data_IF_381203592619
#
_entry.id   IF_381203592619
#
_cell.length_a   1.000
_cell.length_b   1.000
_cell.length_c   1.000
_cell.angle_alpha   90.00
_cell.angle_beta   90.00
_cell.angle_gamma   90.00
#
_symmetry.space_group_name_H-M   'P 1'
#
loop_
_entity.id
_entity.type
_entity.pdbx_description
1 polymer ?
#
# COMPACT_ATOMS: atom_id res chain seq x y z
N UNK A 1 -18.97 22.72 -24.43
CA UNK A 1 -17.09 23.07 -24.19
C UNK A 1 -18.30 22.39 -22.80
N UNK A 2 -17.99 21.36 -22.25
CA UNK A 2 -18.00 20.64 -20.53
C UNK A 2 -17.51 21.19 -20.03
N UNK A 3 -17.61 22.03 -19.23
CA UNK A 3 -16.94 22.80 -18.16
C UNK A 3 -15.84 21.88 -17.29
N UNK A 4 -14.67 22.27 -16.92
CA UNK A 4 -13.45 21.59 -16.84
C UNK A 4 -13.71 21.35 -15.27
N UNK A 5 -14.25 19.70 -14.93
CA UNK A 5 -14.21 18.83 -14.01
C UNK A 5 -14.32 19.33 -12.24
N UNK A 6 -15.96 18.77 -11.98
CA UNK A 6 -15.99 18.88 -10.30
C UNK A 6 -15.26 18.05 -10.40
N UNK A 7 -13.90 18.04 -10.17
CA UNK A 7 -13.10 16.89 -9.51
C UNK A 7 -13.87 16.31 -8.18
N UNK A 8 -14.17 17.15 -7.14
CA UNK A 8 -14.55 16.91 -5.60
C UNK A 8 -15.65 15.55 -5.94
N UNK A 9 -16.58 15.99 -7.10
CA UNK A 9 -17.86 14.84 -7.27
C UNK A 9 -17.69 13.27 -7.88
N UNK A 10 -17.15 14.27 -9.07
CA UNK A 10 -15.79 12.86 -9.66
C UNK A 10 -15.33 11.98 -8.85
N UNK A 11 -14.50 12.19 -7.95
CA UNK A 11 -14.77 10.91 -6.59
C UNK A 11 -14.93 11.36 -6.01
N UNK A 12 -16.44 11.36 -5.78
CA UNK A 12 -17.17 11.40 -4.41
C UNK A 12 -16.22 12.01 -2.92
N UNK A 13 -15.38 12.87 -3.19
CA UNK A 13 -14.64 13.78 -1.86
C UNK A 13 -15.40 14.18 -1.17
N UNK A 14 -15.74 13.77 0.27
CA UNK A 14 -16.50 14.44 1.15
C UNK A 14 -15.76 14.86 2.13
N UNK A 15 -14.76 14.75 2.61
CA UNK A 15 -13.68 15.57 3.58
C UNK A 15 -12.52 16.20 2.97
N UNK A 16 -11.83 17.23 3.58
CA UNK A 16 -10.79 17.27 3.06
C UNK A 16 -9.45 17.49 4.63
N UNK A 17 -8.44 17.14 4.08
CA UNK A 17 -7.81 17.12 3.07
C UNK A 17 -8.33 15.63 2.18
N UNK A 18 -8.47 15.22 1.08
CA UNK A 18 -8.34 13.96 0.77
C UNK A 18 -7.05 13.66 -0.35
N UNK A 19 -6.31 12.99 -0.16
CA UNK A 19 -5.48 12.18 -1.38
C UNK A 19 -5.74 11.27 -2.20
N UNK A 20 -5.66 10.84 -3.28
CA UNK A 20 -6.05 10.17 -4.43
C UNK A 20 -4.65 9.50 -5.06
N UNK A 21 -4.60 8.05 -5.31
CA UNK A 21 -3.69 7.62 -5.60
C UNK A 21 -4.77 7.16 -7.09
N UNK A 22 -4.37 7.35 -8.39
CA UNK A 22 -5.12 7.12 -9.54
C UNK A 22 -3.93 6.88 -10.62
N UNK A 23 -4.48 6.20 -11.69
CA UNK A 23 -3.89 5.75 -12.45
C UNK A 23 -4.11 7.04 -14.22
N UNK A 24 -3.19 6.60 -15.17
CA UNK A 24 -3.58 7.06 -16.35
C UNK A 24 -5.07 8.00 -16.48
N UNK A 25 -5.85 6.44 -16.34
CA UNK A 25 -7.17 6.90 -17.07
C UNK A 25 -7.91 7.30 -16.29
N UNK A 26 -7.47 7.88 -14.63
CA UNK A 26 -8.10 8.47 -13.40
C UNK A 26 -9.11 7.47 -12.49
N UNK A 27 -8.76 6.12 -12.64
CA UNK A 27 -9.35 4.99 -11.77
C UNK A 27 -8.41 4.81 -10.72
N UNK A 28 -9.28 5.44 -9.17
CA UNK A 28 -8.99 5.20 -8.42
C UNK A 28 -8.22 3.57 -7.38
N UNK A 29 -7.27 4.05 -7.18
CA UNK A 29 -6.84 2.67 -6.62
C UNK A 29 -6.41 2.71 -5.25
N UNK A 30 -6.39 4.02 -4.60
CA UNK A 30 -5.85 4.17 -3.60
C UNK A 30 -6.34 5.45 -2.86
N UNK A 31 -7.22 5.83 -1.63
CA UNK A 31 -7.04 6.69 -0.63
C UNK A 31 -6.99 7.02 0.57
N UNK A 32 -6.54 7.94 1.24
CA UNK A 32 -6.65 8.68 2.46
C UNK A 32 -7.20 9.69 2.71
N UNK A 33 -7.57 10.41 3.61
CA UNK A 33 -7.97 11.66 4.69
C UNK A 33 -7.49 11.70 5.50
N UNK A 34 -6.98 13.41 5.75
CA UNK A 34 -6.79 14.27 6.65
C UNK A 34 -5.01 14.36 6.61
N UNK A 35 -3.82 15.08 7.38
CA UNK A 35 -2.79 15.64 7.57
C UNK A 35 -2.09 14.75 7.78
N UNK A 36 -0.89 14.11 7.23
CA UNK A 36 0.11 13.18 7.98
C UNK A 36 1.63 14.31 8.01
N UNK A 37 2.32 13.64 8.91
CA UNK A 37 3.61 14.46 8.97
C UNK A 37 4.52 13.40 8.28
N UNK A 38 5.57 14.35 7.48
CA UNK A 38 6.45 13.61 6.23
C UNK A 38 6.72 12.28 6.25
N UNK A 39 6.52 11.63 8.08
CA UNK A 39 7.21 10.19 7.97
C UNK A 39 6.41 9.26 8.13
N UNK A 40 5.20 9.82 8.08
CA UNK A 40 3.88 9.29 7.91
C UNK A 40 3.11 9.44 6.25
N UNK A 41 3.42 10.65 6.04
CA UNK A 41 2.98 10.79 4.72
C UNK A 41 3.76 10.08 3.02
N UNK A 42 5.02 10.03 3.77
CA UNK A 42 5.89 9.40 2.25
C UNK A 42 5.80 8.09 2.02
N UNK A 43 5.47 7.12 3.31
CA UNK A 43 5.72 5.80 3.43
C UNK A 43 3.70 5.30 3.08
N UNK A 44 3.13 6.10 2.94
CA UNK A 44 1.69 6.02 2.72
C UNK A 44 1.28 6.16 1.40
N UNK A 45 2.22 7.70 0.93
CA UNK A 45 2.33 7.70 -0.39
C UNK A 45 2.89 6.91 -1.22
N UNK A 46 3.84 6.20 -1.23
CA UNK A 46 4.38 4.69 -1.41
C UNK A 46 3.91 3.82 -1.41
N UNK A 47 3.32 3.33 -0.38
CA UNK A 47 2.11 2.61 -0.43
C UNK A 47 1.47 2.87 -1.36
N UNK A 48 0.59 3.98 -1.86
CA UNK A 48 -0.63 4.35 -2.39
C UNK A 48 -0.23 4.00 -3.94
N UNK A 49 1.19 3.86 -4.22
CA UNK A 49 2.05 3.86 -5.16
C UNK A 49 2.19 2.32 -5.60
N UNK A 50 2.64 1.86 -4.80
CA UNK A 50 2.93 0.46 -4.91
C UNK A 50 1.73 -0.54 -4.98
N UNK A 51 0.78 0.10 -4.77
CA UNK A 51 -0.84 -0.76 -4.64
C UNK A 51 -1.22 -0.64 -5.92
N UNK A 52 -1.64 0.92 -6.43
CA UNK A 52 -2.05 0.99 -7.57
C UNK A 52 -1.10 0.08 -8.72
N UNK A 53 0.00 0.14 -8.63
CA UNK A 53 1.56 -0.81 -9.81
C UNK A 53 0.62 -2.32 -9.50
N UNK A 54 0.24 -2.94 -8.28
CA UNK A 54 0.17 -4.23 -7.97
C UNK A 54 -1.63 -4.19 -8.73
N UNK A 55 -2.49 -3.45 -8.62
CA UNK A 55 -3.52 -3.39 -8.71
C UNK A 55 -3.50 -3.60 -10.87
N UNK A 56 -2.51 -2.88 -11.49
CA UNK A 56 -2.27 -2.88 -12.87
C UNK A 56 -1.41 -4.05 -13.27
N UNK A 57 -1.11 -4.81 -12.16
CA UNK A 57 -0.18 -6.14 -12.48
C UNK A 57 1.24 -5.95 -12.52
N UNK A 58 1.63 -4.70 -12.35
CA UNK A 58 2.97 -4.58 -12.49
C UNK A 58 3.73 -4.81 -10.99
N UNK A 59 3.83 -6.18 -11.07
CA UNK A 59 4.27 -6.78 -9.73
C UNK A 59 5.95 -6.62 -9.34
N UNK A 60 6.61 -6.26 -10.12
CA UNK A 60 8.23 -5.54 -9.80
C UNK A 60 7.73 -4.43 -9.72
N UNK A 61 7.21 -3.22 -9.83
CA UNK A 61 6.91 -1.97 -9.75
C UNK A 61 6.77 -1.70 -7.97
N UNK A 62 5.56 -2.80 -7.93
CA UNK A 62 4.81 -2.62 -6.84
C UNK A 62 6.23 -3.37 -5.94
N UNK A 63 6.72 -4.41 -5.64
CA UNK A 63 7.60 -5.12 -4.88
C UNK A 63 8.74 -3.85 -4.76
N UNK A 64 9.08 -3.00 -5.30
CA UNK A 64 10.10 -2.07 -5.16
C UNK A 64 9.80 -0.77 -4.41
N UNK A 65 8.51 -0.43 -4.55
CA UNK A 65 7.14 0.94 -3.67
C UNK A 65 7.41 0.18 -2.45
N UNK A 66 6.92 -0.88 -2.18
CA UNK A 66 6.28 -1.75 -1.22
C UNK A 66 7.16 -2.23 -0.16
N UNK A 67 8.52 -2.26 -0.89
CA UNK A 67 10.03 -2.42 -0.27
C UNK A 67 10.23 -1.80 0.43
N UNK A 68 10.05 -0.39 -0.29
CA UNK A 68 11.00 0.78 0.07
C UNK A 68 10.19 1.17 1.52
N UNK A 69 8.79 1.44 1.12
CA UNK A 69 8.27 1.24 2.68
C UNK A 69 8.77 0.83 3.94
N UNK A 70 8.96 -0.70 3.30
CA UNK A 70 9.20 -1.39 5.19
C UNK A 70 10.63 -1.04 5.03
N UNK A 71 11.63 -0.89 4.14
CA UNK A 71 13.28 -0.58 4.60
C UNK A 71 13.65 0.84 5.14
N UNK A 72 12.52 1.84 4.44
CA UNK A 72 12.71 3.50 4.80
C UNK A 72 12.20 3.51 5.81
N UNK A 73 11.33 3.47 6.13
CA UNK A 73 9.81 3.77 7.27
C UNK A 73 9.29 2.75 7.97
N UNK A 74 10.53 1.46 8.69
CA UNK A 74 9.74 0.41 9.27
C UNK A 74 8.84 0.75 10.63
N UNK A 75 9.10 2.29 10.91
CA UNK A 75 7.92 2.43 11.83
C UNK A 75 6.74 3.06 11.59
N UNK A 76 6.61 3.69 10.04
CA UNK A 76 5.41 3.87 10.31
C UNK A 76 4.17 3.32 10.16
N UNK A 77 3.16 3.92 10.26
CA UNK A 77 1.62 3.22 10.59
C UNK A 77 1.47 2.38 9.26
N UNK A 78 1.77 2.77 7.93
CA UNK A 78 1.35 1.50 6.85
C UNK A 78 2.58 0.67 6.70
N UNK A 79 3.76 0.71 7.43
CA UNK A 79 4.09 -0.11 7.12
C UNK A 79 4.08 -1.88 7.15
N UNK A 80 3.24 -1.90 8.34
CA UNK A 80 2.59 -3.61 8.21
C UNK A 80 2.16 -3.78 6.83
N UNK A 81 1.14 -2.72 6.70
CA UNK A 81 0.20 -3.07 4.92
C UNK A 81 1.30 -3.52 4.14
N UNK A 82 2.01 -2.58 3.93
CA UNK A 82 3.12 -2.43 3.15
C UNK A 82 3.90 -3.77 2.98
N UNK A 83 4.50 -4.01 4.04
CA UNK A 83 5.25 -5.79 4.08
C UNK A 83 4.28 -6.65 4.02
N UNK A 84 2.94 -6.86 3.99
CA UNK A 84 1.87 -7.63 3.82
C UNK A 84 1.84 -7.75 2.19
N UNK A 85 1.32 -6.45 1.29
CA UNK A 85 1.88 -6.69 -0.70
C UNK A 85 2.64 -6.63 -0.78
N UNK A 86 3.63 -6.46 -0.11
CA UNK A 86 5.51 -6.57 -0.66
C UNK A 86 5.24 -8.36 -0.76
N UNK A 87 5.04 -8.86 0.19
CA UNK A 87 4.73 -10.73 0.13
C UNK A 87 4.33 -10.71 -0.81
N UNK A 88 2.72 -10.14 -1.29
CA UNK A 88 1.96 -10.40 -2.55
C UNK A 88 2.72 -10.56 -3.57
N UNK A 89 3.05 -9.40 -3.87
CA UNK A 89 3.76 -8.91 -5.02
C UNK A 89 4.89 -9.71 -5.21
N UNK A 90 6.14 -10.11 -4.42
CA UNK A 90 6.59 -11.23 -4.21
C UNK A 90 6.34 -12.49 -5.32
N UNK A 91 5.44 -12.93 -4.34
CA UNK A 91 4.69 -13.85 -4.89
C UNK A 91 4.19 -14.26 -6.16
N UNK A 92 3.40 -12.84 -7.02
CA UNK A 92 3.03 -12.98 -7.92
C UNK A 92 4.40 -12.69 -9.09
N UNK A 93 5.31 -12.48 -8.93
CA UNK A 93 6.48 -11.93 -9.68
C UNK A 93 7.15 -13.35 -10.00
N UNK A 94 7.19 -14.26 -8.59
CA UNK A 94 7.98 -15.72 -8.58
C UNK A 94 7.14 -16.55 -8.72
N UNK A 95 6.53 -16.69 -8.37
CA UNK A 95 5.58 -18.03 -7.68
C UNK A 95 5.85 -18.40 -6.23
N UNK A 96 6.84 -18.23 -5.66
CA UNK A 96 7.19 -18.75 -4.60
C UNK A 96 6.71 -18.18 -3.46
N UNK A 97 6.23 -19.23 -2.70
CA UNK A 97 5.15 -19.32 -1.64
C UNK A 97 5.72 -19.16 -0.67
N UNK A 98 7.06 -19.32 -0.11
CA UNK A 98 7.99 -19.11 0.77
C UNK A 98 8.24 -17.74 0.76
N UNK A 99 8.71 -16.89 -0.47
CA UNK A 99 8.93 -15.93 -0.23
C UNK A 99 7.37 -14.52 0.30
N UNK A 100 6.24 -15.17 -0.12
CA UNK A 100 5.02 -14.70 0.50
C UNK A 100 4.69 -14.85 2.18
N UNK A 101 5.25 -16.05 2.79
CA UNK A 101 5.50 -16.53 4.46
C UNK A 101 6.11 -16.18 4.83
N UNK A 102 7.54 -15.90 4.28
CA UNK A 102 8.61 -15.24 5.07
C UNK A 102 8.34 -13.85 5.38
N UNK A 103 7.54 -13.05 4.47
CA UNK A 103 7.24 -11.50 4.10
C UNK A 103 6.32 -11.10 5.28
N UNK A 104 4.89 -12.39 5.56
CA UNK A 104 3.99 -12.41 6.50
C UNK A 104 4.55 -12.83 8.12
N UNK A 105 5.69 -13.45 8.03
CA UNK A 105 6.17 -13.87 9.33
C UNK A 105 6.94 -12.57 10.18
N UNK A 106 7.71 -12.00 9.03
CA UNK A 106 8.24 -10.28 9.63
C UNK A 106 7.09 -9.53 9.77
N UNK A 107 5.91 -9.91 9.55
CA UNK A 107 4.70 -8.92 10.19
C UNK A 107 4.54 -9.72 11.44
N UNK A 108 4.16 -10.43 11.86
CA UNK A 108 4.30 -11.28 13.33
C UNK A 108 5.20 -10.66 14.28
N UNK A 109 6.84 -11.02 14.04
CA UNK A 109 7.66 -10.36 14.21
C UNK A 109 7.62 -9.36 14.74
N UNK A 110 7.99 -7.92 13.61
CA UNK A 110 7.90 -6.88 13.62
C UNK A 110 6.64 -5.52 14.16
N UNK A 111 5.91 -6.51 13.34
CA UNK A 111 3.77 -5.32 13.41
C UNK A 111 3.55 -5.88 14.71
N UNK A 112 3.96 -6.87 15.83
CA UNK A 112 2.83 -8.07 16.86
C UNK A 112 1.51 -7.37 17.13
N UNK A 113 1.73 -6.24 17.15
CA UNK A 113 0.45 -5.12 17.51
C UNK A 113 -0.79 -4.72 16.51
N UNK A 114 -0.18 -4.50 15.51
CA UNK A 114 -1.12 -4.29 13.90
C UNK A 114 -2.16 -5.30 13.68
N UNK A 115 -2.99 -4.49 13.38
CA UNK A 115 -4.52 -5.38 12.75
C UNK A 115 -3.93 -6.34 11.47
N UNK A 116 -2.86 -6.20 10.42
CA UNK A 116 -1.81 -7.17 9.85
C UNK A 116 -1.42 -8.06 10.59
N UNK A 117 -0.81 -8.23 11.83
CA UNK A 117 -0.74 -9.23 12.20
C UNK A 117 -1.52 -10.29 12.80
N UNK A 118 -2.84 -9.82 12.97
CA UNK A 118 -3.97 -10.58 12.74
C UNK A 118 -4.85 -11.20 11.70
N UNK A 119 -4.28 -10.69 10.70
CA UNK A 119 -5.27 -10.95 9.14
C UNK A 119 -3.66 -11.96 8.94
N UNK A 120 -2.30 -12.39 8.95
CA UNK A 120 -1.41 -12.86 9.06
C UNK A 120 -1.19 -14.46 10.31
N UNK A 121 -2.05 -14.50 11.31
CA UNK A 121 -2.27 -15.21 12.19
C UNK A 121 -1.80 -16.56 11.98
N UNK A 122 -2.42 -17.14 10.61
CA UNK A 122 -2.51 -17.99 10.27
C UNK A 122 -1.11 -19.12 10.10
N UNK A 123 -0.34 -17.94 9.69
CA UNK A 123 1.04 -17.96 9.43
C UNK A 123 2.15 -18.78 10.73
N UNK A 124 2.09 -19.91 10.38
CA UNK A 124 3.38 -20.73 10.93
C UNK A 124 4.87 -20.01 11.06
N UNK A 125 5.23 -20.31 12.40
CA UNK A 125 6.62 -19.38 12.27
C UNK A 125 7.35 -20.13 11.97
#
# INVERSE_FOLDING_TARGET
MQSGSDLPSKYRVFWTPTILVLDPLGIEYYRFNGFLPPDEFLPQLYFGLGFMALGMQNCKTASVLLKSVVDRYPRSNIAPEAQYWYGVSEYKTSHNVDALLNAWRKIKKDYSHSIWATKVSFVKD
#
